data_IF_022925533115
#
_entry.id   IF_022925533115
#
_cell.length_a   1.000
_cell.length_b   1.000
_cell.length_c   1.000
_cell.angle_alpha   90.00
_cell.angle_beta   90.00
_cell.angle_gamma   90.00
#
_symmetry.space_group_name_H-M   'P 1'
#
loop_
_entity.id
_entity.type
_entity.pdbx_description
1 polymer ?
#
# COMPACT_ATOMS: atom_id res chain seq x y z
N UNK A 1 -11.81 20.92 25.15
CA UNK A 1 -12.37 21.73 24.73
C UNK A 1 -13.17 20.96 23.30
N UNK A 2 -11.83 20.64 22.20
CA UNK A 2 -12.40 19.76 21.07
C UNK A 2 -13.16 18.70 21.12
N UNK A 3 -13.49 18.33 22.21
CA UNK A 3 -14.20 16.58 21.93
C UNK A 3 -15.60 17.23 22.19
N UNK A 4 -15.75 18.41 22.85
CA UNK A 4 -17.15 18.76 22.87
C UNK A 4 -17.66 19.04 21.64
N UNK A 5 -16.95 19.58 20.68
CA UNK A 5 -16.93 20.68 19.44
C UNK A 5 -17.68 19.48 18.72
N UNK A 6 -16.65 18.49 18.43
CA UNK A 6 -17.08 17.21 17.83
C UNK A 6 -18.51 16.93 17.91
N UNK A 7 -18.93 16.22 19.33
CA UNK A 7 -19.83 15.32 19.60
C UNK A 7 -21.30 16.15 19.01
N UNK A 8 -21.35 17.89 19.20
CA UNK A 8 -21.79 18.57 18.64
C UNK A 8 -21.84 18.42 17.52
N UNK A 9 -21.23 18.90 16.75
CA UNK A 9 -20.87 18.91 15.18
C UNK A 9 -21.65 17.57 14.77
N UNK A 10 -21.79 16.42 15.13
CA UNK A 10 -22.06 14.70 15.03
C UNK A 10 -23.61 14.75 15.16
N UNK A 11 -24.39 15.10 16.27
CA UNK A 11 -25.30 15.17 16.76
C UNK A 11 -26.35 16.06 15.88
N UNK A 12 -25.55 17.52 15.24
CA UNK A 12 -26.25 18.23 14.41
C UNK A 12 -26.50 17.48 13.54
N UNK A 13 -25.61 17.03 12.51
CA UNK A 13 -25.59 16.14 11.35
C UNK A 13 -26.13 15.09 11.08
N UNK A 14 -26.73 14.16 12.48
CA UNK A 14 -27.81 13.12 12.55
C UNK A 14 -28.84 13.85 12.38
N UNK A 15 -28.87 15.43 13.03
CA UNK A 15 -30.14 15.72 13.09
C UNK A 15 -30.57 16.52 12.13
N UNK A 16 -30.06 16.78 10.89
CA UNK A 16 -30.47 17.52 9.63
C UNK A 16 -30.44 15.74 8.72
N UNK A 17 -29.93 15.15 9.02
CA UNK A 17 -30.19 13.46 8.40
C UNK A 17 -31.78 13.25 8.91
N UNK A 18 -32.32 13.04 10.44
CA UNK A 18 -33.00 12.55 10.41
C UNK A 18 -34.41 13.56 10.31
N UNK A 19 -34.00 15.04 10.25
CA UNK A 19 -35.08 16.46 9.84
C UNK A 19 -35.58 15.55 8.85
N UNK A 20 -34.82 15.57 7.54
CA UNK A 20 -34.98 15.67 6.11
C UNK A 20 -35.54 14.54 6.20
N UNK A 21 -34.93 13.24 6.64
CA UNK A 21 -35.72 11.72 6.59
C UNK A 21 -37.44 11.89 6.71
N UNK A 22 -37.60 12.88 7.94
CA UNK A 22 -38.93 13.02 8.79
C UNK A 22 -39.64 14.03 7.02
N UNK A 23 -39.16 14.99 6.73
CA UNK A 23 -39.76 16.34 6.58
C UNK A 23 -40.05 15.61 4.83
N UNK A 24 -39.26 14.27 4.25
CA UNK A 24 -39.77 14.07 3.14
C UNK A 24 -40.69 12.90 2.96
N UNK A 25 -40.62 12.44 4.33
CA UNK A 25 -42.19 11.10 4.70
C UNK A 25 -43.33 12.31 4.80
N UNK A 26 -42.98 13.56 5.24
CA UNK A 26 -44.20 13.95 5.59
C UNK A 26 -45.39 14.33 4.57
N UNK A 27 -44.03 14.60 3.55
CA UNK A 27 -44.24 14.96 1.79
C UNK A 27 -44.51 13.98 1.08
N UNK A 28 -45.03 12.30 2.20
CA UNK A 28 -45.11 11.63 0.85
C UNK A 28 -44.06 11.18 0.07
N UNK A 29 -42.76 11.42 -0.03
CA UNK A 29 -41.58 10.53 -0.23
C UNK A 29 -40.72 9.87 0.76
N UNK A 30 -40.60 8.76 0.41
CA UNK A 30 -39.31 7.46 1.04
C UNK A 30 -38.34 8.35 1.87
N UNK A 31 -38.25 7.82 2.97
CA UNK A 31 -37.35 8.45 4.55
C UNK A 31 -35.78 8.13 3.53
N UNK A 32 -35.50 7.29 2.97
CA UNK A 32 -34.16 7.28 2.39
C UNK A 32 -34.16 8.07 1.34
N UNK A 33 -35.37 8.85 0.37
CA UNK A 33 -34.40 10.09 -0.17
C UNK A 33 -34.12 11.30 0.87
N UNK A 34 -34.74 11.25 1.84
CA UNK A 34 -34.69 12.57 2.37
C UNK A 34 -33.32 12.77 3.09
N UNK A 35 -32.65 11.17 4.00
CA UNK A 35 -31.05 11.39 4.13
C UNK A 35 -30.11 11.24 3.03
N UNK A 36 -30.38 10.78 2.09
CA UNK A 36 -29.56 10.84 0.64
C UNK A 36 -29.11 12.44 0.40
N UNK A 37 -30.33 12.97 0.28
CA UNK A 37 -30.51 14.57 0.12
C UNK A 37 -29.93 15.50 1.17
N UNK A 38 -30.00 14.96 2.25
CA UNK A 38 -29.42 15.49 3.54
C UNK A 38 -27.68 15.26 3.26
N UNK A 39 -27.74 14.07 3.24
CA UNK A 39 -25.73 13.56 2.79
C UNK A 39 -25.12 14.12 1.39
N UNK A 40 -26.58 14.28 0.77
CA UNK A 40 -25.77 15.30 -0.89
C UNK A 40 -25.37 16.97 -0.64
N UNK A 41 -26.14 17.81 0.38
CA UNK A 41 -26.46 18.88 1.12
C UNK A 41 -24.97 18.49 2.21
N UNK A 42 -24.89 17.73 2.61
CA UNK A 42 -23.39 17.95 4.03
C UNK A 42 -22.06 17.92 2.72
N UNK A 43 -22.37 16.87 2.03
CA UNK A 43 -21.25 16.85 1.69
C UNK A 43 -20.39 18.26 0.46
N UNK A 44 -21.08 18.99 0.48
CA UNK A 44 -20.93 20.42 0.29
C UNK A 44 -20.61 21.40 0.81
N UNK A 45 -20.65 20.58 2.42
CA UNK A 45 -19.96 21.09 3.60
C UNK A 45 -18.66 21.70 3.72
N UNK A 46 -18.10 22.81 4.89
CA UNK A 46 -16.71 23.00 4.59
C UNK A 46 -16.38 22.46 5.80
N UNK A 47 -17.10 21.40 6.66
CA UNK A 47 -16.74 20.44 7.33
C UNK A 47 -17.45 18.93 6.98
N UNK A 48 -17.22 18.42 5.45
CA UNK A 48 -17.47 17.59 5.17
C UNK A 48 -16.03 16.19 5.40
N UNK A 49 -15.13 16.63 5.50
CA UNK A 49 -13.82 15.45 5.98
C UNK A 49 -13.79 14.90 7.71
N UNK A 50 -14.49 16.30 8.39
CA UNK A 50 -14.62 15.77 9.70
C UNK A 50 -15.86 15.10 10.02
N UNK A 51 -17.57 15.54 9.19
CA UNK A 51 -18.52 14.57 9.37
C UNK A 51 -17.99 13.11 8.58
N UNK A 52 -17.07 12.89 7.90
CA UNK A 52 -17.10 11.45 7.08
C UNK A 52 -15.68 11.35 8.02
N UNK A 53 -15.31 11.60 8.64
CA UNK A 53 -14.60 10.73 10.06
C UNK A 53 -15.01 10.51 11.03
N UNK A 54 -16.06 11.21 11.33
CA UNK A 54 -16.65 10.99 12.66
C UNK A 54 -18.22 9.66 12.14
N UNK A 55 -18.47 9.60 10.64
CA UNK A 55 -19.56 8.52 10.25
C UNK A 55 -18.48 7.50 9.78
N UNK A 56 -17.38 7.35 9.80
CA UNK A 56 -16.76 6.45 9.16
C UNK A 56 -17.27 5.17 10.13
N UNK A 57 -16.19 5.10 11.07
CA UNK A 57 -16.63 3.90 12.25
C UNK A 57 -18.35 3.38 12.38
N UNK A 58 -19.36 3.79 12.24
CA UNK A 58 -21.02 3.86 12.09
C UNK A 58 -20.97 2.98 10.80
N UNK A 59 -20.51 3.54 9.79
CA UNK A 59 -20.79 2.69 8.07
C UNK A 59 -20.47 1.33 8.01
N UNK A 60 -19.71 0.99 8.65
CA UNK A 60 -19.26 -0.87 9.08
C UNK A 60 -20.31 -1.24 9.80
N UNK A 61 -20.85 -0.90 10.44
CA UNK A 61 -21.82 -1.47 11.39
C UNK A 61 -23.34 -1.46 10.90
N UNK A 62 -22.87 0.02 10.31
CA UNK A 62 -24.79 0.27 9.96
C UNK A 62 -25.20 -0.92 8.47
N UNK A 63 -23.76 -0.97 7.76
CA UNK A 63 -23.71 -1.81 6.37
C UNK A 63 -24.12 -3.39 7.37
N UNK A 64 -23.40 -3.20 7.83
CA UNK A 64 -23.57 -4.72 8.56
C UNK A 64 -25.11 -4.93 8.92
N UNK A 65 -25.42 -3.93 9.53
CA UNK A 65 -27.33 -4.36 9.94
C UNK A 65 -28.07 -4.24 8.77
N UNK A 66 -27.50 -3.45 7.57
CA UNK A 66 -28.67 -3.32 6.65
C UNK A 66 -28.70 -4.74 5.93
N UNK A 67 -27.66 -5.49 5.53
CA UNK A 67 -27.24 -6.34 4.96
C UNK A 67 -28.42 -7.64 5.67
N UNK A 68 -28.33 -7.62 6.98
CA UNK A 68 -29.02 -8.65 8.22
C UNK A 68 -30.28 -8.25 7.97
N UNK A 69 -30.61 -6.81 8.17
CA UNK A 69 -32.26 -6.78 7.91
C UNK A 69 -32.58 -7.25 6.52
N UNK A 70 -32.29 -6.97 5.58
CA UNK A 70 -32.20 -7.12 4.03
C UNK A 70 -32.06 -8.92 4.08
N UNK A 71 -31.45 -9.52 4.61
CA UNK A 71 -31.23 -11.04 4.88
C UNK A 71 -32.61 -11.77 5.81
N UNK A 72 -32.85 -10.98 6.68
CA UNK A 72 -34.17 -11.14 7.33
C UNK A 72 -35.64 -11.05 6.30
N UNK A 73 -35.20 -10.29 5.89
CA UNK A 73 -36.39 -9.69 4.40
C UNK A 73 -36.81 -10.75 3.86
N UNK A 74 -35.95 -11.83 3.49
CA UNK A 74 -35.80 -12.81 1.97
C UNK A 74 -36.56 -13.69 2.58
N UNK A 75 -38.11 -13.79 1.92
CA UNK A 75 -39.04 -15.29 2.13
C UNK A 75 -38.37 -16.40 1.57
N UNK A 76 -37.69 -17.20 2.20
CA UNK A 76 -37.29 -18.70 1.38
C UNK A 76 -38.43 -19.33 0.97
N UNK A 77 -39.53 -19.12 1.57
CA UNK A 77 -41.36 -19.99 0.66
C UNK A 77 -41.22 -19.63 -0.76
N UNK A 78 -41.46 -18.34 -1.08
CA UNK A 78 -41.67 -17.52 -1.84
C UNK A 78 -40.07 -17.84 -3.09
N UNK A 79 -39.05 -18.10 -2.21
CA UNK A 79 -37.37 -18.18 -3.01
C UNK A 79 -38.04 -19.61 -3.67
N UNK A 80 -38.40 -20.29 -2.66
CA UNK A 80 -38.44 -21.92 -2.99
C UNK A 80 -39.50 -21.86 -4.06
N UNK A 81 -41.02 -21.59 -4.49
CA UNK A 81 -41.74 -21.67 -4.77
C UNK A 81 -41.37 -20.89 -6.73
N UNK A 82 -40.88 -20.12 -6.15
CA UNK A 82 -40.78 -19.39 -7.08
C UNK A 82 -39.57 -19.33 -8.02
N UNK A 83 -38.65 -20.55 -7.67
CA UNK A 83 -36.82 -20.36 -7.88
C UNK A 83 -36.63 -20.16 -9.14
N UNK A 84 -37.34 -20.81 -10.43
CA UNK A 84 -37.23 -20.47 -11.67
C UNK A 84 -36.95 -19.32 -12.37
N UNK A 85 -38.02 -18.69 -12.22
CA UNK A 85 -38.52 -17.25 -12.52
C UNK A 85 -37.46 -16.28 -11.95
N UNK A 86 -37.03 -16.26 -10.30
CA UNK A 86 -36.03 -15.67 -10.06
C UNK A 86 -34.47 -15.46 -10.69
N UNK A 87 -34.34 -17.01 -10.51
CA UNK A 87 -33.12 -17.60 -11.46
C UNK A 87 -32.99 -17.29 -12.75
N UNK A 88 -34.06 -16.91 -13.84
CA UNK A 88 -33.97 -16.25 -14.88
C UNK A 88 -33.88 -14.73 -14.99
N UNK A 89 -34.58 -14.01 -13.85
CA UNK A 89 -34.85 -12.95 -13.81
C UNK A 89 -33.58 -12.24 -13.52
N UNK A 90 -32.77 -13.01 -12.77
CA UNK A 90 -31.34 -12.24 -12.05
C UNK A 90 -30.78 -12.53 -12.65
N UNK A 91 -30.55 -13.68 -13.79
CA UNK A 91 -29.47 -13.64 -14.42
C UNK A 91 -29.80 -12.64 -15.85
N UNK A 92 -31.14 -12.60 -16.67
CA UNK A 92 -31.62 -11.51 -17.25
C UNK A 92 -30.87 -10.24 -17.11
N UNK A 93 -31.65 -10.01 -16.26
CA UNK A 93 -31.61 -8.46 -15.43
C UNK A 93 -29.99 -7.46 -15.48
N UNK A 94 -29.19 -8.78 -14.97
CA UNK A 94 -27.84 -8.72 -14.63
C UNK A 94 -26.77 -8.28 -15.97
N UNK A 95 -27.03 -9.33 -17.15
CA UNK A 95 -26.98 -9.30 -17.89
C UNK A 95 -26.99 -8.34 -19.19
N UNK A 96 -28.76 -7.66 -19.30
CA UNK A 96 -29.11 -6.62 -19.70
C UNK A 96 -28.00 -4.94 -19.03
N UNK A 97 -27.97 -5.65 -17.49
CA UNK A 97 -27.40 -4.09 -17.45
C UNK A 97 -26.03 -4.01 -17.28
N UNK A 98 -24.93 -5.44 -17.12
CA UNK A 98 -23.84 -5.05 -17.78
C UNK A 98 -23.55 -5.09 -19.26
N UNK A 99 -24.37 -5.19 -20.09
CA UNK A 99 -24.05 -5.12 -21.79
C UNK A 99 -24.20 -4.03 -21.62
N UNK A 100 -25.08 -2.80 -21.17
CA UNK A 100 -25.60 -1.29 -21.42
C UNK A 100 -24.20 -0.50 -20.68
N UNK A 101 -23.75 -0.83 -19.83
CA UNK A 101 -22.48 -0.19 -18.69
C UNK A 101 -21.47 -0.76 -19.94
N UNK A 102 -20.88 -1.70 -20.37
CA UNK A 102 -20.45 -2.35 -21.31
C UNK A 102 -19.73 -1.05 -22.52
N UNK A 103 -21.10 -1.27 -23.15
CA UNK A 103 -21.25 -0.19 -24.09
C UNK A 103 -20.72 1.19 -23.86
N UNK A 104 -21.53 1.85 -22.52
CA UNK A 104 -21.24 3.08 -22.76
C UNK A 104 -19.50 3.38 -21.94
N UNK A 105 -19.22 2.10 -21.59
CA UNK A 105 -17.97 1.97 -21.24
C UNK A 105 -16.72 2.56 -22.61
N UNK A 106 -17.48 1.73 -23.37
CA UNK A 106 -16.56 1.58 -24.91
C UNK A 106 -16.92 2.80 -25.34
N UNK A 107 -18.20 3.15 -25.44
CA UNK A 107 -18.49 4.93 -25.99
C UNK A 107 -17.14 5.76 -25.46
N UNK A 108 -17.19 5.49 -23.84
CA UNK A 108 -16.14 6.99 -23.39
C UNK A 108 -14.32 6.34 -23.82
N UNK A 109 -13.90 5.36 -24.47
CA UNK A 109 -13.01 4.69 -25.22
C UNK A 109 -12.03 4.21 -24.10
N UNK A 110 -12.97 3.46 -22.92
CA UNK A 110 -12.08 2.82 -22.07
C UNK A 110 -11.60 1.58 -22.69
N UNK A 111 -11.04 0.95 -21.97
CA UNK A 111 -9.86 -0.63 -22.38
C UNK A 111 -11.25 -2.03 -22.54
N UNK A 112 -11.29 -2.90 -23.12
CA UNK A 112 -12.07 -3.81 -23.10
C UNK A 112 -12.17 -4.69 -21.59
N UNK A 113 -10.73 -4.67 -20.98
CA UNK A 113 -10.90 -5.05 -20.00
C UNK A 113 -11.81 -4.54 -18.43
N UNK A 114 -11.04 -2.82 -18.59
CA UNK A 114 -11.39 -2.00 -17.59
C UNK A 114 -13.34 -1.92 -17.88
N UNK A 115 -13.66 -2.15 -19.01
CA UNK A 115 -15.03 -2.09 -19.35
C UNK A 115 -16.16 -3.29 -19.13
N UNK A 116 -15.40 -4.33 -19.16
CA UNK A 116 -15.65 -5.95 -18.40
C UNK A 116 -15.70 -5.84 -16.78
N UNK A 117 -14.83 -5.54 -16.03
CA UNK A 117 -14.76 -5.36 -15.05
C UNK A 117 -15.82 -4.55 -14.71
N UNK A 118 -15.94 -2.70 -14.66
CA UNK A 118 -16.95 -2.08 -14.69
C UNK A 118 -18.68 -2.80 -15.22
N UNK A 119 -18.34 -3.49 -16.03
CA UNK A 119 -19.57 -4.14 -16.24
C UNK A 119 -20.23 -4.96 -15.23
N UNK A 120 -19.01 -5.76 -14.68
CA UNK A 120 -19.61 -6.88 -13.44
C UNK A 120 -19.46 -6.31 -12.03
N UNK A 121 -19.22 -5.46 -12.08
CA UNK A 121 -19.27 -4.53 -10.73
C UNK A 121 -20.70 -3.99 -10.47
N UNK A 122 -20.87 -3.21 -11.64
CA UNK A 122 -22.28 -2.77 -11.31
C UNK A 122 -23.06 -3.55 -11.77
N UNK A 123 -23.33 -4.81 -12.00
CA UNK A 123 -24.62 -5.33 -12.65
C UNK A 123 -25.45 -5.68 -11.77
N UNK A 124 -25.60 -5.69 -10.60
CA UNK A 124 -26.14 -5.98 -9.48
C UNK A 124 -26.83 -4.87 -8.99
N UNK A 125 -28.54 -5.64 -8.22
CA UNK A 125 -29.57 -5.19 -8.08
C UNK A 125 -28.86 -3.87 -6.78
N UNK A 126 -29.39 -2.45 -7.22
CA UNK A 126 -28.92 -1.61 -5.78
C UNK A 126 -30.23 -1.56 -4.83
N UNK A 127 -29.63 -0.97 -3.93
CA UNK A 127 -30.31 -1.30 -2.14
C UNK A 127 -31.58 -0.34 -2.08
N UNK A 128 -31.59 0.94 -3.02
CA UNK A 128 -32.71 1.47 -3.37
C UNK A 128 -34.01 0.86 -4.05
N UNK A 129 -33.84 -0.16 -4.35
CA UNK A 129 -34.80 -1.15 -4.66
C UNK A 129 -35.53 -1.44 -3.81
N UNK A 130 -35.12 -1.78 -2.52
CA UNK A 130 -35.96 -2.57 -1.61
C UNK A 130 -36.78 -1.46 -1.03
N UNK A 131 -36.49 -0.06 -1.23
CA UNK A 131 -37.30 1.00 -0.60
C UNK A 131 -38.48 1.54 -2.13
N UNK A 132 -37.81 1.43 -3.30
CA UNK A 132 -38.61 1.41 -4.25
C UNK A 132 -40.18 0.59 -4.35
N UNK A 133 -39.85 -0.28 -4.23
CA UNK A 133 -40.46 -2.27 -4.51
C UNK A 133 -41.41 -1.95 -3.02
N UNK A 134 -41.12 -1.47 -1.51
CA UNK A 134 -42.37 -1.77 -0.29
C UNK A 134 -43.03 0.00 -0.67
N UNK A 135 -42.60 0.82 -1.46
CA UNK A 135 -43.53 1.85 -1.54
C UNK A 135 -44.14 1.93 -2.50
N UNK A 136 -44.12 0.89 -3.40
CA UNK A 136 -44.97 0.54 -4.90
C UNK A 136 -45.93 -0.67 -3.65
N UNK A 137 -45.92 -1.37 -2.96
CA UNK A 137 -46.61 -2.32 -2.24
C UNK A 137 -47.10 -1.68 -1.45
N UNK A 138 -46.81 -1.08 -0.73
CA UNK A 138 -47.84 0.22 -0.08
C UNK A 138 -48.90 1.12 -1.06
N UNK A 139 -49.24 1.44 -1.64
CA UNK A 139 -49.50 2.02 -2.51
C UNK A 139 -51.03 1.14 -2.99
N UNK A 140 -50.68 -0.50 -3.31
CA UNK A 140 -51.37 -1.38 -3.98
C UNK A 140 -50.86 -1.59 -5.80
N UNK A 141 -49.70 -0.78 -5.97
CA UNK A 141 -49.25 -1.21 -7.01
C UNK A 141 -48.77 -2.78 -7.46
N UNK A 142 -48.62 -3.11 -6.07
CA UNK A 142 -47.89 -4.68 -6.41
C UNK A 142 -47.89 -5.09 -5.05
N UNK A 143 -48.27 -6.71 -5.21
CA UNK A 143 -48.57 -7.46 -4.41
C UNK A 143 -47.86 -8.03 -3.12
N UNK A 144 -48.35 -8.48 -2.34
CA UNK A 144 -46.96 -8.97 -1.22
C UNK A 144 -45.92 -10.29 -2.22
N UNK A 145 -46.48 -10.72 -2.75
CA UNK A 145 -46.02 -11.63 -3.76
C UNK A 145 -45.05 -11.50 -4.33
N UNK A 146 -45.35 -10.16 -5.60
CA UNK A 146 -44.14 -9.55 -6.00
C UNK A 146 -43.47 -8.97 -5.82
N UNK A 147 -43.61 -8.25 -4.21
CA UNK A 147 -43.09 -7.48 -3.63
C UNK A 147 -41.44 -8.47 -3.04
N UNK A 148 -41.77 -9.56 -2.40
CA UNK A 148 -41.29 -10.86 -1.80
C UNK A 148 -40.17 -11.28 -3.06
N UNK A 149 -40.91 -11.37 -4.25
CA UNK A 149 -40.13 -11.98 -5.64
C UNK A 149 -39.03 -11.11 -5.85
N UNK A 150 -39.78 -9.77 -6.24
CA UNK A 150 -38.69 -8.46 -6.71
C UNK A 150 -37.32 -8.64 -5.76
N UNK A 151 -37.79 -8.46 -4.42
CA UNK A 151 -36.68 -8.40 -3.52
C UNK A 151 -35.56 -9.76 -3.25
N UNK A 152 -36.27 -10.43 -3.29
CA UNK A 152 -35.66 -12.13 -3.55
C UNK A 152 -34.55 -11.74 -4.95
N UNK A 153 -34.93 -11.35 -6.06
CA UNK A 153 -34.01 -11.14 -7.11
C UNK A 153 -32.41 -10.25 -6.79
N UNK A 154 -33.00 -9.09 -6.37
CA UNK A 154 -32.02 -8.40 -5.96
C UNK A 154 -30.99 -8.65 -5.03
N UNK A 155 -31.27 -9.48 -3.73
CA UNK A 155 -30.57 -9.92 -3.25
C UNK A 155 -29.87 -11.16 -3.53
N UNK A 156 -30.59 -11.96 -4.25
CA UNK A 156 -29.83 -13.31 -5.04
C UNK A 156 -28.53 -12.52 -5.97
N UNK A 157 -28.79 -11.60 -6.83
CA UNK A 157 -28.29 -11.00 -7.44
C UNK A 157 -26.67 -9.92 -6.70
N UNK A 158 -26.95 -9.41 -5.25
CA UNK A 158 -25.90 -8.94 -4.67
C UNK A 158 -24.77 -10.50 -4.02
N UNK A 159 -25.61 -11.38 -3.97
CA UNK A 159 -24.52 -12.44 -3.42
C UNK A 159 -24.15 -13.44 -4.84
N UNK A 160 -24.50 -13.51 -5.93
CA UNK A 160 -23.88 -13.33 -7.35
C UNK A 160 -22.79 -12.78 -7.79
N UNK A 161 -22.77 -11.42 -7.56
CA UNK A 161 -22.00 -10.45 -8.17
C UNK A 161 -20.19 -10.56 -7.72
N UNK A 162 -19.85 -11.22 -6.61
CA UNK A 162 -18.23 -11.46 -5.78
C UNK A 162 -18.07 -12.63 -6.55
N UNK A 163 -19.21 -13.56 -6.50
CA UNK A 163 -18.88 -15.50 -8.01
C UNK A 163 -18.49 -14.38 -9.07
N UNK A 164 -19.63 -13.65 -9.81
CA UNK A 164 -19.12 -13.13 -11.15
C UNK A 164 -17.75 -12.80 -11.08
N UNK A 165 -17.24 -11.60 -9.95
CA UNK A 165 -16.15 -10.97 -9.83
C UNK A 165 -14.78 -12.41 -9.86
N UNK A 166 -15.26 -13.24 -9.33
CA UNK A 166 -14.05 -14.14 -9.31
C UNK A 166 -14.16 -14.56 -10.70
N UNK A 167 -15.10 -15.44 -10.94
CA UNK A 167 -15.28 -15.45 -12.26
C UNK A 167 -14.32 -14.67 -13.55
N UNK A 168 -14.77 -13.40 -13.59
CA UNK A 168 -13.58 -12.93 -14.55
C UNK A 168 -12.97 -12.33 -14.20
N UNK A 169 -12.18 -12.53 -13.45
CA UNK A 169 -10.77 -12.48 -12.36
C UNK A 169 -9.96 -13.99 -13.05
N UNK A 170 -10.94 -15.18 -13.12
CA UNK A 170 -10.23 -16.32 -13.77
C UNK A 170 -10.14 -16.60 -15.44
N UNK A 171 -11.04 -15.78 -16.00
CA UNK A 171 -11.24 -16.20 -16.95
C UNK A 171 -10.74 -14.61 -17.73
N UNK A 172 -10.35 -13.89 -17.13
CA UNK A 172 -9.10 -12.90 -18.00
C UNK A 172 -7.83 -12.59 -17.67
N UNK A 173 -6.91 -13.54 -18.27
CA UNK A 173 -5.73 -13.58 -18.01
C UNK A 173 -4.93 -12.01 -17.13
N UNK A 174 -4.00 -12.86 -16.34
CA UNK A 174 -3.77 -11.15 -15.80
C UNK A 174 -2.43 -10.46 -17.53
N UNK A 175 -2.67 -9.19 -16.81
CA UNK A 175 -2.12 -8.31 -17.55
C UNK A 175 -1.24 -8.73 -18.55
N UNK A 176 -0.96 -8.72 -19.62
CA UNK A 176 0.29 -8.57 -20.81
C UNK A 176 -0.27 -7.20 -20.91
N UNK A 177 0.11 -6.11 -20.27
CA UNK A 177 -0.44 -4.52 -21.10
C UNK A 177 0.51 -4.67 -22.20
N UNK A 178 -0.24 -3.73 -23.12
CA UNK A 178 0.44 -4.03 -24.60
C UNK A 178 1.28 -3.21 -24.54
N UNK A 179 2.54 -3.91 -25.55
CA UNK A 179 3.75 -2.99 -26.18
C UNK A 179 3.86 -2.15 -27.19
N UNK A 180 2.35 -2.04 -27.64
CA UNK A 180 2.37 -0.88 -28.61
C UNK A 180 2.91 0.85 -28.43
N UNK A 181 4.42 0.97 -29.06
CA UNK A 181 4.59 2.02 -29.20
C UNK A 181 6.46 1.51 -28.27
N UNK A 182 6.94 0.39 -27.33
CA UNK A 182 7.89 0.39 -26.75
C UNK A 182 8.87 -0.81 -28.13
N UNK A 183 9.62 -0.36 -28.78
CA UNK A 183 10.58 -0.90 -28.92
C UNK A 183 11.22 -1.73 -28.43
N UNK A 184 11.20 -3.24 -28.48
CA UNK A 184 12.00 -4.15 -27.51
C UNK A 184 13.34 -4.13 -28.07
N UNK A 185 14.33 -3.86 -27.41
CA UNK A 185 15.49 -3.29 -27.91
C UNK A 185 16.25 -4.68 -28.13
N UNK A 186 16.41 -5.44 -29.23
CA UNK A 186 17.21 -6.67 -29.26
C UNK A 186 18.66 -6.07 -29.51
N UNK A 187 19.78 -7.26 -29.36
CA UNK A 187 21.11 -7.22 -29.11
C UNK A 187 21.72 -6.31 -28.11
N UNK A 188 21.27 -6.39 -26.47
CA UNK A 188 21.82 -5.50 -25.68
C UNK A 188 23.23 -5.85 -25.35
N UNK A 189 24.16 -5.60 -25.52
CA UNK A 189 25.56 -5.50 -24.50
C UNK A 189 25.45 -4.46 -23.60
N UNK A 190 24.96 -4.04 -23.13
CA UNK A 190 24.87 -3.00 -22.07
C UNK A 190 25.62 -3.20 -21.00
N UNK A 191 26.63 -2.49 -20.27
CA UNK A 191 27.12 -3.05 -19.17
C UNK A 191 27.00 -2.70 -17.88
N UNK A 192 25.45 -2.53 -17.60
CA UNK A 192 24.47 -2.17 -16.49
C UNK A 192 23.39 -2.08 -16.66
N UNK A 193 22.46 -3.65 -15.79
CA UNK A 193 21.44 -3.46 -15.78
C UNK A 193 20.57 -2.99 -14.63
N UNK A 194 19.84 -2.39 -14.98
CA UNK A 194 18.77 -1.18 -14.07
C UNK A 194 17.19 -2.31 -14.03
N UNK A 195 16.89 -2.95 -12.47
CA UNK A 195 15.65 -3.24 -12.78
C UNK A 195 15.12 -2.28 -11.60
N UNK A 196 13.58 -1.65 -11.94
CA UNK A 196 13.06 -0.92 -11.38
C UNK A 196 13.43 0.74 -11.43
N UNK A 197 12.98 1.31 -12.83
CA UNK A 197 13.26 2.93 -12.68
C UNK A 197 12.52 3.99 -12.71
N UNK A 198 11.69 3.57 -11.20
CA UNK A 198 11.36 4.47 -10.76
C UNK A 198 12.08 5.84 -10.20
N UNK A 199 11.67 6.62 -9.06
CA UNK A 199 12.80 7.59 -8.21
C UNK A 199 14.03 7.19 -7.95
N UNK A 200 13.99 6.29 -7.17
CA UNK A 200 15.55 5.60 -6.61
C UNK A 200 16.46 5.26 -8.49
N UNK A 201 15.90 4.43 -9.10
CA UNK A 201 16.27 4.29 -10.33
C UNK A 201 17.17 5.14 -11.46
N UNK A 202 16.13 6.21 -11.49
CA UNK A 202 16.03 7.63 -12.51
C UNK A 202 17.76 7.94 -11.83
N UNK A 203 17.96 8.45 -10.71
CA UNK A 203 18.88 8.94 -9.67
C UNK A 203 20.01 8.41 -10.04
N UNK A 204 19.88 7.19 -9.53
CA UNK A 204 21.02 6.06 -9.83
C UNK A 204 21.98 6.02 -10.91
N UNK A 205 21.21 6.09 -11.98
CA UNK A 205 21.82 6.05 -13.70
C UNK A 205 22.24 7.13 -13.57
N UNK A 206 21.76 8.14 -13.23
CA UNK A 206 22.71 9.73 -13.61
C UNK A 206 24.39 9.54 -13.26
N UNK A 207 24.65 9.07 -12.44
CA UNK A 207 26.35 9.07 -12.73
C UNK A 207 26.81 8.19 -14.17
N UNK A 208 26.22 6.78 -14.30
CA UNK A 208 26.48 5.78 -14.89
C UNK A 208 26.61 6.65 -16.16
N UNK A 209 25.56 7.32 -16.67
CA UNK A 209 25.57 8.31 -17.87
C UNK A 209 26.23 9.16 -17.97
N UNK A 210 26.88 10.19 -16.81
CA UNK A 210 27.69 10.63 -17.21
C UNK A 210 29.04 10.61 -16.95
N UNK A 211 29.22 9.40 -16.94
CA UNK A 211 30.40 8.60 -17.69
C UNK A 211 31.07 7.49 -18.86
N UNK A 212 29.58 7.55 -19.50
CA UNK A 212 29.20 7.09 -20.26
C UNK A 212 28.87 5.31 -20.35
N UNK A 213 28.68 4.81 -19.42
CA UNK A 213 28.43 3.57 -19.34
C UNK A 213 26.76 3.42 -19.70
N UNK A 214 27.35 2.36 -20.70
CA UNK A 214 25.81 2.06 -21.21
C UNK A 214 24.92 1.52 -20.02
N UNK A 215 23.47 1.96 -20.38
CA UNK A 215 22.83 1.23 -19.17
C UNK A 215 21.57 0.41 -20.24
N UNK A 216 21.00 -0.53 -19.63
CA UNK A 216 19.49 -1.22 -19.93
C UNK A 216 18.53 -1.42 -18.82
N UNK A 217 17.76 -1.16 -18.95
CA UNK A 217 16.45 -1.19 -17.91
C UNK A 217 15.29 -1.64 -17.77
N UNK A 218 15.28 -3.03 -16.91
CA UNK A 218 13.92 -3.42 -16.76
C UNK A 218 12.70 -3.06 -15.75
N UNK A 219 11.40 -2.79 -16.62
CA UNK A 219 10.51 -2.17 -15.69
C UNK A 219 8.47 -2.60 -15.98
N UNK A 220 7.90 -2.69 -15.31
CA UNK A 220 6.88 -3.00 -15.76
C UNK A 220 5.89 -2.20 -15.52
N UNK A 221 5.82 -0.55 -15.25
CA UNK A 221 5.84 0.23 -15.35
C UNK A 221 5.81 1.11 -17.01
N UNK A 222 4.86 1.19 -17.40
CA UNK A 222 4.56 1.87 -19.13
C UNK A 222 4.69 3.52 -19.13
N UNK A 223 4.66 4.06 -17.74
CA UNK A 223 5.20 5.33 -17.46
C UNK A 223 6.33 5.72 -17.47
N UNK A 224 7.25 4.64 -16.86
CA UNK A 224 8.67 4.81 -16.04
C UNK A 224 9.24 3.99 -17.67
N UNK A 225 8.89 3.51 -18.25
CA UNK A 225 9.26 3.18 -19.54
C UNK A 225 9.15 4.08 -20.47
N UNK A 226 8.63 4.89 -21.48
CA UNK A 226 8.00 6.13 -21.85
C UNK A 226 9.29 7.22 -21.34
N UNK A 227 9.05 7.37 -20.60
CA UNK A 227 10.35 8.30 -18.98
C UNK A 227 11.99 7.42 -19.61
N UNK A 228 11.95 6.75 -19.60
CA UNK A 228 13.35 6.11 -20.00
C UNK A 228 13.59 6.17 -21.32
N UNK A 229 12.96 5.74 -22.27
CA UNK A 229 12.92 5.74 -24.04
C UNK A 229 13.35 7.41 -24.36
N UNK A 230 12.57 8.21 -23.52
CA UNK A 230 13.04 10.01 -23.95
C UNK A 230 14.52 10.09 -23.45
N UNK A 231 14.94 9.73 -22.19
CA UNK A 231 16.49 9.40 -22.19
C UNK A 231 17.67 8.27 -23.01
N UNK A 232 16.95 8.00 -23.95
CA UNK A 232 17.62 7.20 -24.78
C UNK A 232 18.12 5.64 -24.17
N UNK A 233 17.57 5.54 -23.31
CA UNK A 233 17.88 4.29 -22.54
C UNK A 233 17.50 3.09 -23.48
N UNK A 234 17.91 1.58 -23.52
CA UNK A 234 17.18 0.30 -23.94
C UNK A 234 16.42 -0.11 -22.86
N UNK A 235 14.98 -0.71 -23.08
CA UNK A 235 14.14 -0.37 -22.15
C UNK A 235 13.18 -1.96 -22.52
N UNK A 236 13.46 -2.68 -21.05
CA UNK A 236 12.40 -4.01 -21.57
C UNK A 236 11.07 -3.84 -20.55
N UNK A 237 10.10 -4.23 -21.23
CA UNK A 237 9.17 -4.16 -20.19
C UNK A 237 8.76 -5.62 -19.61
N UNK A 238 8.80 -5.96 -18.78
CA UNK A 238 8.44 -6.41 -18.25
C UNK A 238 8.74 -6.65 -16.37
N UNK A 239 8.66 -8.02 -15.72
CA UNK A 239 8.63 -8.61 -14.58
C UNK A 239 10.09 -8.73 -14.25
N UNK A 240 10.65 -8.33 -13.06
CA UNK A 240 12.49 -8.41 -13.06
C UNK A 240 12.53 -9.47 -12.53
N UNK A 241 11.37 -10.64 -11.77
CA UNK A 241 11.44 -11.92 -11.19
C UNK A 241 11.50 -12.68 -12.24
N UNK A 242 10.93 -12.67 -13.19
CA UNK A 242 11.17 -13.50 -14.20
C UNK A 242 12.62 -13.80 -15.07
N UNK A 243 12.88 -15.21 -14.64
CA UNK A 243 14.42 -15.67 -15.53
C UNK A 243 14.44 -15.25 -17.29
N UNK A 244 13.57 -15.69 -17.84
CA UNK A 244 13.05 -15.45 -19.14
C UNK A 244 13.52 -13.87 -19.76
N UNK A 245 13.05 -13.11 -18.93
CA UNK A 245 13.22 -11.30 -18.86
C UNK A 245 14.82 -11.30 -18.83
N UNK A 246 15.31 -11.36 -17.33
CA UNK A 246 16.49 -11.45 -17.32
C UNK A 246 17.79 -11.70 -18.23
N UNK A 247 17.43 -13.13 -18.98
CA UNK A 247 18.29 -13.38 -20.02
C UNK A 247 17.76 -12.72 -21.33
N UNK A 248 16.41 -12.07 -21.30
CA UNK A 248 16.44 -11.54 -22.85
C UNK A 248 17.20 -9.70 -22.83
N UNK A 249 16.76 -9.44 -21.25
CA UNK A 249 17.28 -8.01 -20.80
C UNK A 249 19.09 -7.77 -20.92
N UNK A 250 19.79 -9.01 -20.88
CA UNK A 250 20.97 -9.51 -21.34
C UNK A 250 22.18 -9.80 -19.89
N UNK A 251 21.34 -9.91 -18.57
CA UNK A 251 21.87 -10.15 -17.60
C UNK A 251 23.00 -11.10 -17.75
N UNK A 252 23.12 -11.94 -18.26
CA UNK A 252 23.88 -12.65 -18.61
C UNK A 252 25.23 -12.24 -19.12
N UNK A 253 25.49 -11.39 -19.92
CA UNK A 253 26.06 -10.14 -19.99
C UNK A 253 26.89 -9.09 -19.58
N UNK A 254 25.48 -8.31 -18.49
CA UNK A 254 25.85 -7.24 -17.92
C UNK A 254 27.76 -7.26 -17.04
N UNK A 255 27.80 -6.43 -16.57
CA UNK A 255 29.07 -6.05 -15.95
C UNK A 255 28.20 -6.22 -14.10
N UNK A 256 27.54 -5.60 -14.49
CA UNK A 256 26.49 -5.54 -12.97
C UNK A 256 24.82 -5.24 -13.38
N UNK A 257 24.35 -5.67 -12.50
CA UNK A 257 23.06 -5.49 -12.32
C UNK A 257 22.32 -4.77 -10.41
N UNK A 258 21.83 -3.53 -10.87
CA UNK A 258 21.28 -2.12 -9.73
C UNK A 258 19.98 -2.98 -9.91
N UNK A 259 19.42 -3.20 -8.50
CA UNK A 259 18.29 -3.90 -8.21
C UNK A 259 17.61 -2.83 -7.45
N UNK A 260 17.16 -1.79 -8.03
CA UNK A 260 16.12 -0.69 -7.73
C UNK A 260 14.81 -0.53 -7.58
N UNK A 261 14.45 -2.00 -7.20
CA UNK A 261 12.62 -1.92 -6.91
C UNK A 261 12.31 -1.74 -5.71
N UNK A 262 11.15 -0.65 -5.17
CA UNK A 262 10.90 -0.72 -4.06
C UNK A 262 10.13 -1.27 -2.86
N UNK A 263 9.77 -3.22 -3.48
CA UNK A 263 9.23 -4.08 -2.67
C UNK A 263 9.71 -4.78 -2.08
N UNK A 264 10.34 -4.95 -0.89
CA UNK A 264 11.31 -5.72 -0.14
C UNK A 264 11.69 -7.30 -0.90
N UNK A 265 10.55 -7.71 -0.93
CA UNK A 265 10.57 -9.22 -1.25
C UNK A 265 10.56 -9.24 -2.77
N UNK A 266 10.52 -8.84 -3.63
CA UNK A 266 10.23 -8.53 -5.28
C UNK A 266 12.24 -8.36 -4.70
N UNK A 267 12.86 -7.39 -4.00
CA UNK A 267 14.19 -7.23 -4.39
C UNK A 267 15.01 -8.37 -3.97
N UNK A 268 14.39 -8.96 -3.02
CA UNK A 268 15.58 -10.25 -2.78
C UNK A 268 15.24 -11.46 -3.77
N UNK A 269 14.10 -11.53 -3.85
CA UNK A 269 13.42 -12.56 -5.02
C UNK A 269 14.52 -12.27 -5.86
N UNK A 270 14.56 -11.21 -6.72
CA UNK A 270 15.55 -10.84 -7.60
C UNK A 270 16.71 -10.91 -7.47
N UNK A 271 17.48 -10.87 -6.24
CA UNK A 271 18.69 -10.82 -5.99
C UNK A 271 19.02 -12.57 -5.83
N UNK A 272 17.92 -13.25 -5.53
CA UNK A 272 18.38 -14.42 -5.42
C UNK A 272 18.19 -15.09 -6.81
N UNK A 273 17.52 -15.03 -7.39
CA UNK A 273 17.74 -15.51 -8.94
C UNK A 273 18.83 -15.20 -9.77
N UNK A 274 18.99 -13.86 -9.71
CA UNK A 274 20.54 -13.35 -10.32
C UNK A 274 21.73 -13.74 -9.30
N UNK A 275 21.88 -14.56 -8.35
CA UNK A 275 22.77 -15.07 -7.71
C UNK A 275 23.21 -16.73 -7.92
N UNK A 276 21.76 -17.19 -8.28
CA UNK A 276 21.62 -18.66 -8.44
C UNK A 276 21.73 -18.57 -10.09
N UNK A 277 21.44 -17.97 -11.09
CA UNK A 277 21.91 -18.21 -12.80
C UNK A 277 23.45 -17.26 -13.36
N UNK A 278 23.29 -16.38 -12.60
CA UNK A 278 24.72 -15.72 -12.81
C UNK A 278 25.61 -15.08 -12.11
N UNK A 279 26.14 -16.43 -11.01
CA UNK A 279 26.56 -16.19 -10.18
C UNK A 279 28.23 -15.33 -10.01
N UNK A 280 28.47 -15.13 -11.09
CA UNK A 280 29.65 -14.12 -11.60
C UNK A 280 29.47 -12.61 -11.60
N UNK A 281 28.30 -12.30 -11.53
CA UNK A 281 27.43 -10.94 -12.19
C UNK A 281 27.60 -10.22 -10.55
N UNK A 282 27.96 -8.46 -10.51
CA UNK A 282 28.24 -7.91 -9.85
C UNK A 282 26.27 -7.30 -9.21
N UNK A 283 25.98 -7.58 -8.54
CA UNK A 283 25.13 -6.87 -7.97
C UNK A 283 24.90 -6.26 -6.25
N UNK A 284 23.87 -4.56 -7.25
CA UNK A 284 23.83 -3.67 -6.22
C UNK A 284 22.56 -3.92 -5.74
N UNK A 285 21.95 -3.71 -4.41
CA UNK A 285 20.67 -3.67 -4.61
C UNK A 285 19.87 -2.43 -3.57
N UNK A 286 19.18 -2.00 -3.70
CA UNK A 286 18.16 -1.25 -3.37
C UNK A 286 17.73 -1.46 -1.95
N UNK A 287 17.82 -1.41 -0.79
CA UNK A 287 17.15 -1.78 0.29
C UNK A 287 16.12 -1.02 1.16
N UNK A 288 15.01 -1.66 1.24
CA UNK A 288 13.43 -0.53 1.98
C UNK A 288 13.92 -0.16 3.43
N UNK A 289 14.35 -0.92 4.17
CA UNK A 289 14.83 -1.05 5.78
C UNK A 289 16.23 -2.14 6.19
N UNK A 290 16.19 -1.70 7.09
CA UNK A 290 17.54 -2.36 7.62
C UNK A 290 17.27 -4.01 7.60
N UNK A 291 15.94 -4.42 7.55
CA UNK A 291 15.65 -6.08 7.59
C UNK A 291 15.63 -6.82 6.45
N UNK A 292 15.46 -5.88 5.22
CA UNK A 292 15.93 -6.11 3.72
C UNK A 292 17.65 -6.28 3.41
N UNK A 293 17.89 -5.19 3.58
CA UNK A 293 19.44 -5.21 3.99
C UNK A 293 19.98 -6.16 4.48
N UNK A 294 19.83 -6.76 5.46
CA UNK A 294 19.94 -8.35 5.83
C UNK A 294 19.98 -9.48 5.11
N UNK A 295 18.65 -9.68 4.77
CA UNK A 295 18.02 -10.66 3.43
C UNK A 295 18.92 -10.63 2.32
N UNK A 296 19.35 -9.08 1.75
CA UNK A 296 19.90 -9.12 0.55
C UNK A 296 21.50 -9.37 0.60
N UNK A 297 22.29 -9.46 1.54
CA UNK A 297 23.59 -9.54 2.24
C UNK A 297 23.48 -11.18 2.08
N UNK A 298 22.38 -11.88 2.69
CA UNK A 298 22.00 -13.22 2.49
C UNK A 298 21.86 -13.78 1.67
N UNK A 299 21.24 -13.24 0.44
CA UNK A 299 21.60 -13.62 -0.76
C UNK A 299 22.37 -13.57 -1.77
N UNK A 300 23.56 -12.93 -1.02
CA UNK A 300 24.84 -12.78 -1.55
C UNK A 300 24.88 -11.20 -2.45
N UNK A 301 24.08 -10.40 -2.80
CA UNK A 301 24.58 -9.22 -2.91
C UNK A 301 25.89 -8.20 -2.22
N UNK A 302 26.28 -7.81 -3.69
CA UNK A 302 27.49 -7.52 -3.51
C UNK A 302 27.66 -5.83 -2.89
N UNK A 303 26.15 -5.28 -2.64
CA UNK A 303 26.45 -3.68 -2.13
C UNK A 303 25.13 -3.63 -2.14
N UNK A 304 24.63 -3.40 -0.61
CA UNK A 304 23.53 -2.91 -0.55
C UNK A 304 23.09 -1.37 0.08
N UNK A 305 22.39 -0.77 -0.40
CA UNK A 305 22.57 0.98 0.38
C UNK A 305 20.61 0.67 1.16
N UNK A 306 20.32 0.89 2.59
CA UNK A 306 18.83 1.61 2.59
C UNK A 306 18.64 3.28 2.20
N UNK A 307 17.65 3.12 1.27
CA UNK A 307 17.11 3.85 0.08
C UNK A 307 16.90 5.18 1.27
N UNK A 308 16.65 5.67 2.02
CA UNK A 308 16.17 6.80 3.44
C UNK A 308 17.87 6.88 3.96
N UNK A 309 18.32 6.14 4.14
CA UNK A 309 19.15 6.21 5.70
C UNK A 309 20.34 7.39 5.11
N UNK A 310 20.79 7.37 3.91
CA UNK A 310 21.96 8.86 3.99
C UNK A 310 21.07 10.02 3.83
N UNK A 311 20.24 10.52 3.18
CA UNK A 311 19.02 11.57 3.07
C UNK A 311 18.72 11.94 4.99
N UNK A 312 18.27 10.57 5.45
CA UNK A 312 17.79 11.22 7.06
C UNK A 312 19.01 11.55 7.93
N UNK A 313 20.35 11.05 7.59
CA UNK A 313 21.66 11.84 8.03
C UNK A 313 21.72 13.10 7.64
N UNK A 314 21.40 13.52 6.11
CA UNK A 314 21.89 14.32 5.56
C UNK A 314 20.66 15.73 6.38
N UNK A 315 19.62 15.33 6.32
CA UNK A 315 18.11 15.93 6.99
C UNK A 315 18.65 16.36 8.53
N UNK A 316 18.97 15.36 9.34
CA UNK A 316 19.36 15.62 10.84
C UNK A 316 20.31 16.23 11.20
N UNK A 317 21.39 16.31 9.68
CA UNK A 317 22.45 17.34 10.13
C UNK A 317 22.13 18.96 9.80
N UNK A 318 21.11 19.11 8.61
CA UNK A 318 20.39 20.39 8.63
C UNK A 318 19.79 21.03 9.32
N UNK A 319 19.16 19.95 10.27
CA UNK A 319 18.50 20.45 11.66
C UNK A 319 19.35 20.97 12.78
N UNK A 320 19.96 20.22 13.13
CA UNK A 320 21.31 20.28 13.84
C UNK A 320 21.85 21.66 13.78
N UNK A 321 22.48 22.23 12.25
CA UNK A 321 23.30 23.69 12.23
C UNK A 321 21.78 24.47 12.30
N UNK A 322 20.66 24.13 11.82
CA UNK A 322 19.52 25.15 12.09
C UNK A 322 19.30 25.81 14.19
N UNK A 323 19.39 24.31 14.89
CA UNK A 323 19.51 24.77 16.20
C UNK A 323 20.60 25.49 16.85
N UNK A 324 21.58 25.77 15.44
CA UNK A 324 22.58 26.41 16.18
C UNK A 324 24.27 25.55 16.47
N UNK A 325 24.39 24.15 16.30
CA UNK A 325 25.29 23.77 16.45
C UNK A 325 26.07 23.91 15.28
N UNK A 326 27.60 23.94 15.72
CA UNK A 326 28.81 24.53 14.63
C UNK A 326 29.11 23.19 13.53
N UNK A 327 29.12 23.82 12.56
CA UNK A 327 29.14 22.65 11.09
C UNK A 327 30.16 22.01 11.58
N UNK A 328 31.28 21.55 12.13
CA UNK A 328 32.32 20.78 12.32
C UNK A 328 31.58 19.76 13.45
N UNK A 329 31.52 20.25 14.73
CA UNK A 329 30.21 19.10 15.56
C UNK A 329 29.08 18.90 14.62
N UNK A 330 28.18 19.19 14.27
CA UNK A 330 27.55 18.56 12.95
C UNK A 330 28.17 16.95 12.32
N UNK A 331 29.05 17.59 11.58
CA UNK A 331 30.02 16.29 10.76
C UNK A 331 30.39 15.70 11.89
N UNK A 332 30.96 15.58 12.74
CA UNK A 332 31.72 14.65 13.51
C UNK A 332 30.07 13.91 14.01
N UNK A 333 28.88 14.35 14.22
CA UNK A 333 28.35 13.57 14.67
C UNK A 333 27.57 12.83 13.85
N UNK A 334 27.30 13.69 12.76
CA UNK A 334 26.63 12.75 11.86
C UNK A 334 27.47 11.19 11.51
N UNK A 335 29.31 11.38 11.35
CA UNK A 335 29.79 10.51 11.14
C UNK A 335 29.65 9.53 12.53
N UNK A 336 30.07 9.90 13.35
CA UNK A 336 29.58 9.16 15.20
C UNK A 336 27.93 8.49 14.70
N UNK A 337 27.40 9.21 14.09
CA UNK A 337 26.04 7.93 14.00
C UNK A 337 25.89 6.98 12.95
N UNK A 338 26.89 7.34 11.74
CA UNK A 338 26.72 6.76 10.65
C UNK A 338 27.82 5.35 10.62
N UNK A 339 28.77 5.62 11.64
CA UNK A 339 29.79 4.69 12.11
C UNK A 339 29.23 3.73 13.36
N UNK A 340 28.22 4.17 14.47
CA UNK A 340 27.47 3.01 15.47
C UNK A 340 26.62 2.30 14.45
N UNK A 341 25.85 3.00 13.58
CA UNK A 341 25.23 2.40 12.67
C UNK A 341 25.53 0.82 12.07
N UNK A 342 26.56 1.13 11.60
CA UNK A 342 27.30 0.48 10.69
C UNK A 342 27.66 -0.79 11.58
N UNK A 343 28.23 -0.61 12.96
CA UNK A 343 28.56 -1.37 13.58
C UNK A 343 28.20 -2.21 14.38
N UNK A 344 26.30 -1.39 14.88
CA UNK A 344 25.19 -1.92 14.71
C UNK A 344 25.13 -3.32 14.05
N UNK A 345 24.79 -2.88 12.60
CA UNK A 345 24.42 -3.60 11.02
C UNK A 345 25.39 -4.93 11.03
N UNK A 346 26.59 -4.86 11.27
CA UNK A 346 27.48 -5.58 11.64
C UNK A 346 27.23 -6.76 12.09
N UNK A 347 26.95 -5.97 13.83
CA UNK A 347 26.50 -7.45 14.59
C UNK A 347 25.40 -7.79 14.44
N UNK A 348 24.36 -7.33 13.98
CA UNK A 348 22.81 -7.74 13.94
C UNK A 348 22.98 -8.79 12.59
N UNK A 349 24.07 -8.74 11.53
CA UNK A 349 24.22 -9.36 10.75
C UNK A 349 25.18 -10.92 11.27
N UNK A 350 25.43 -10.50 12.31
CA UNK A 350 26.05 -12.30 13.16
C UNK A 350 25.07 -12.46 14.07
N UNK A 351 24.55 -12.25 15.08
CA UNK A 351 24.02 -12.25 15.99
C UNK A 351 21.74 -12.14 15.70
N UNK A 352 21.74 -11.63 14.63
CA UNK A 352 19.87 -11.33 14.46
C UNK A 352 19.60 -10.15 14.49
N UNK A 353 18.68 -9.57 13.92
CA UNK A 353 18.64 -7.74 14.19
C UNK A 353 17.85 -7.41 15.23
N UNK A 354 17.61 -8.48 16.45
CA UNK A 354 17.78 -7.67 18.09
C UNK A 354 18.99 -7.33 18.20
N UNK A 355 20.28 -7.81 18.02
CA UNK A 355 21.63 -7.71 18.77
C UNK A 355 21.96 -6.08 18.51
N UNK A 356 23.28 -5.72 19.12
CA UNK A 356 23.63 -3.96 18.65
C UNK A 356 22.86 -3.05 19.74
N UNK A 357 22.07 -3.04 20.37
CA UNK A 357 21.28 -2.17 21.59
C UNK A 357 22.29 -1.19 21.83
N UNK A 358 23.32 -1.93 22.08
CA UNK A 358 24.42 -0.58 23.11
C UNK A 358 24.80 0.29 21.80
N UNK A 359 24.39 0.44 20.85
CA UNK A 359 25.16 1.25 20.03
C UNK A 359 23.96 2.26 19.37
N UNK A 360 22.60 2.10 20.10
CA UNK A 360 21.30 3.02 20.22
C UNK A 360 21.68 4.07 21.00
N UNK A 361 22.03 5.46 20.63
CA UNK A 361 20.95 6.25 22.20
C UNK A 361 19.66 6.29 21.98
N UNK A 362 19.38 6.54 23.17
CA UNK A 362 18.08 6.64 23.61
C UNK A 362 17.83 7.88 24.79
N UNK A 363 17.00 8.24 24.59
CA UNK A 363 16.15 8.89 25.94
C UNK A 363 16.47 8.32 27.12
N UNK A 364 16.56 7.10 27.19
CA UNK A 364 16.59 6.35 28.40
C UNK A 364 18.33 6.15 28.73
N UNK A 365 18.87 6.60 29.94
CA UNK A 365 19.76 6.36 29.51
C UNK A 365 20.57 4.98 29.70
N UNK A 366 21.25 4.45 29.11
CA UNK A 366 21.67 2.79 29.24
C UNK A 366 22.25 2.99 30.43
N UNK A 367 21.35 1.90 31.34
CA UNK A 367 21.72 1.78 33.04
C UNK A 367 23.17 1.09 32.75
N UNK A 368 24.26 2.26 33.34
CA UNK A 368 25.30 1.24 34.14
C UNK A 368 25.24 0.80 35.56
N UNK A 369 25.58 -0.46 35.03
CA UNK A 369 24.94 -1.47 36.13
C UNK A 369 25.98 -0.99 37.64
N UNK A 370 25.65 -0.19 38.08
CA UNK A 370 25.98 -0.10 39.52
C UNK A 370 25.93 -1.19 40.60
N UNK A 371 26.74 -1.53 41.21
CA UNK A 371 26.77 -2.89 42.39
C UNK A 371 25.25 -2.06 43.30
N UNK A 372 24.45 -2.89 43.60
CA UNK A 372 23.27 -3.07 44.30
C UNK A 372 23.66 -2.37 45.90
N UNK A 373 24.87 -3.00 46.39
CA UNK A 373 25.53 -2.43 47.50
C UNK A 373 27.18 -2.07 47.31
N UNK A 374 27.14 -0.92 48.07
CA UNK A 374 28.73 -0.16 48.27
C UNK A 374 29.30 -1.09 48.62
N UNK A 375 30.27 -1.53 47.86
CA UNK A 375 31.29 -2.65 48.81
C UNK A 375 31.84 -2.45 50.00
N UNK A 376 31.56 -3.47 51.27
CA UNK A 376 32.05 -2.70 52.95
C UNK A 376 33.68 -2.38 52.79
N UNK A 377 34.55 -2.61 51.48
CA UNK A 377 35.97 -2.68 51.81
C UNK A 377 36.42 -1.50 50.64
N UNK A 378 37.18 -1.13 50.65
CA UNK A 378 37.80 -0.47 49.37
C UNK A 378 38.50 -1.18 48.81
N UNK A 379 38.30 -1.29 47.66
CA UNK A 379 39.67 -2.59 47.00
C UNK A 379 40.76 -1.91 47.14
N UNK A 380 41.50 -3.07 47.06
CA UNK A 380 43.26 -2.94 47.26
C UNK A 380 43.64 -3.03 46.20
N UNK A 381 44.83 -2.58 45.75
CA UNK A 381 45.33 -2.47 44.81
C UNK A 381 46.53 -3.88 44.59
N UNK A 382 46.66 -4.50 44.09
CA UNK A 382 47.55 -5.55 44.37
C UNK A 382 48.88 -5.37 43.57
N UNK A 383 48.60 -4.39 42.69
CA UNK A 383 50.46 -3.91 41.65
C UNK A 383 50.61 -2.38 41.96
N UNK A 384 51.22 -1.71 41.65
CA UNK A 384 51.95 -0.23 41.56
C UNK A 384 50.82 0.00 40.21
N UNK A 385 50.82 -0.28 39.45
CA UNK A 385 49.42 -0.14 37.83
C UNK A 385 48.55 0.18 38.80
N UNK A 386 47.90 -0.64 39.77
CA UNK A 386 46.37 -0.47 40.04
C UNK A 386 46.60 0.68 40.81
N UNK A 387 47.23 0.83 41.76
CA UNK A 387 47.65 1.93 42.65
C UNK A 387 46.77 3.42 41.88
N UNK A 388 47.38 3.25 40.86
CA UNK A 388 47.36 5.08 40.23
C UNK A 388 45.82 5.10 39.72
N UNK A 389 44.90 3.88 38.84
CA UNK A 389 43.43 4.32 39.12
C UNK A 389 42.64 4.31 40.40
N UNK A 390 42.70 3.51 41.48
CA UNK A 390 41.98 3.73 42.83
C UNK A 390 42.20 5.27 43.62
N UNK A 391 43.61 5.83 43.05
CA UNK A 391 42.98 7.35 43.40
C UNK A 391 42.33 8.53 42.41
N UNK A 392 42.24 8.07 41.25
CA UNK A 392 41.56 8.75 40.18
C UNK A 392 39.95 9.58 40.58
N UNK A 393 39.25 8.69 40.98
CA UNK A 393 38.08 8.33 41.76
C UNK A 393 37.57 9.04 42.50
N UNK A 394 38.01 10.14 43.46
CA UNK A 394 37.12 11.14 44.07
C UNK A 394 36.70 12.63 43.05
N UNK A 395 36.16 12.55 42.98
CA UNK A 395 35.52 13.64 42.20
C UNK A 395 35.94 14.88 43.53
N UNK A 396 36.53 16.17 43.14
CA UNK A 396 36.55 16.96 43.97
C UNK A 396 35.25 18.03 43.70
N UNK A 397 34.78 18.47 45.03
CA UNK A 397 33.10 18.93 45.44
C UNK A 397 33.24 19.54 44.79
#
# INVERSE_FOLDING_TARGET
ADARAREVMTAAALLVVLGSALAMQLSGLSMAMGAFLAGVLLSESTFRHQLEADIEPFRGILLGLFFLAVGMSLDLHVVAANWRLIAIYVVAYMVMKAFGIYIVARILKTSHREALERAVFMAQGGEFAFVLYSAAAAVGIIDGNANATLTAIVIISMVLTPLAIIALRYLTPRDEQSLDGVDVADGLTGSVLIIGFGRFGQIASQPLLLRGIDVSIIDNDVEMIQAAADFGFKVYYGDGTRLDILHAAGAGRARAVLICVDKADVAVRIAQLIKAEFPLLTVLARAFDRGTALQLIRAGVDYQLRETFESALVFGGSALESLGVDPEDVAETIEDVRRRDTDRFETQLAEGIRAGQRFLRGNIGTPIPTPLSTPRRPGQALNEETAGVLHKSEPAD
#
